data_IF_313480025377
#
_entry.id   IF_313480025377
#
_cell.length_a   1.000
_cell.length_b   1.000
_cell.length_c   1.000
_cell.angle_alpha   90.00
_cell.angle_beta   90.00
_cell.angle_gamma   90.00
#
_symmetry.space_group_name_H-M   'P 1'
#
loop_
_entity.id
_entity.type
_entity.pdbx_description
1 polymer ?
#
# COMPACT_ATOMS: atom_id res chain seq x y z
N UNK A 1 4.16 13.07 -21.07
CA UNK A 1 4.66 13.82 -20.91
C UNK A 1 4.01 14.85 -20.18
N UNK A 2 3.27 13.50 -18.93
CA UNK A 2 2.84 14.07 -17.49
C UNK A 2 4.27 13.72 -16.89
N UNK A 3 4.16 14.39 -15.37
CA UNK A 3 4.94 13.99 -14.49
C UNK A 3 6.43 14.80 -14.16
N UNK A 4 7.00 16.05 -14.88
CA UNK A 4 7.97 16.97 -14.10
C UNK A 4 7.77 18.51 -13.36
N UNK A 5 6.35 19.00 -13.82
CA UNK A 5 6.07 20.69 -13.09
C UNK A 5 5.05 20.72 -12.47
N UNK A 6 4.52 19.60 -11.72
CA UNK A 6 3.73 20.14 -10.76
C UNK A 6 3.99 19.41 -9.56
N UNK A 7 4.75 20.10 -8.48
CA UNK A 7 4.14 19.68 -7.01
C UNK A 7 2.59 20.02 -7.61
N UNK A 8 1.66 19.42 -6.53
CA UNK A 8 -0.10 19.57 -6.29
C UNK A 8 0.32 20.90 -5.14
N UNK A 9 0.88 21.01 -4.92
CA UNK A 9 1.69 22.23 -3.95
C UNK A 9 2.35 23.68 -4.88
N UNK A 10 2.14 23.21 -6.24
CA UNK A 10 2.74 24.61 -6.88
C UNK A 10 1.84 25.61 -7.47
N UNK A 11 0.51 24.91 -7.61
CA UNK A 11 -0.73 25.60 -8.55
C UNK A 11 -0.05 26.15 -9.76
N UNK A 12 0.75 25.38 -10.50
CA UNK A 12 1.77 25.73 -11.65
C UNK A 12 0.77 25.49 -13.13
N UNK A 13 -0.54 26.52 -13.26
CA UNK A 13 -1.38 26.25 -14.42
C UNK A 13 -0.36 26.12 -15.98
N UNK A 14 -1.11 25.48 -17.30
CA UNK A 14 -0.37 25.15 -18.30
C UNK A 14 -0.03 26.45 -18.97
N UNK A 15 -0.14 27.89 -18.48
CA UNK A 15 0.74 28.96 -19.18
C UNK A 15 1.59 29.51 -18.10
N UNK A 16 2.13 28.74 -17.25
CA UNK A 16 3.83 28.89 -16.48
C UNK A 16 3.30 30.49 -15.85
N UNK A 17 1.96 31.13 -15.06
CA UNK A 17 1.89 32.38 -14.32
C UNK A 17 2.83 32.88 -13.42
N UNK A 18 3.45 31.54 -12.59
CA UNK A 18 4.13 31.42 -11.22
C UNK A 18 5.40 30.69 -11.80
N UNK A 19 6.94 31.19 -11.47
CA UNK A 19 7.96 30.67 -11.74
C UNK A 19 8.14 29.12 -10.95
N UNK A 20 7.94 28.07 -12.30
CA UNK A 20 7.95 26.76 -11.79
C UNK A 20 9.63 26.76 -10.71
N UNK A 21 9.51 25.58 -9.53
CA UNK A 21 11.11 25.01 -8.96
C UNK A 21 12.21 25.01 -10.09
N UNK A 22 12.18 24.12 -10.81
CA UNK A 22 12.73 23.95 -12.07
C UNK A 22 13.90 25.17 -12.92
N UNK A 23 12.73 26.09 -13.01
CA UNK A 23 13.26 27.34 -13.64
C UNK A 23 13.68 28.18 -12.58
N UNK A 24 13.89 28.30 -11.31
CA UNK A 24 13.87 28.79 -10.18
C UNK A 24 15.68 28.03 -9.96
N UNK A 25 16.00 26.98 -10.45
CA UNK A 25 16.78 25.92 -10.45
C UNK A 25 17.55 26.73 -11.13
N UNK A 26 17.20 26.74 -13.06
CA UNK A 26 17.80 27.04 -13.67
C UNK A 26 18.67 28.49 -13.39
N UNK A 27 17.58 29.42 -12.64
CA UNK A 27 18.06 30.96 -12.72
C UNK A 27 19.38 31.22 -11.47
N UNK A 28 19.22 30.34 -10.79
CA UNK A 28 20.22 30.20 -9.49
C UNK A 28 21.43 29.62 -9.82
N UNK A 29 21.41 29.21 -11.30
CA UNK A 29 22.48 28.29 -11.46
C UNK A 29 23.16 29.47 -12.80
N UNK A 30 22.39 30.40 -13.16
CA UNK A 30 22.82 31.71 -14.36
C UNK A 30 22.99 32.73 -12.92
N UNK A 31 23.16 32.50 -11.59
CA UNK A 31 23.33 33.76 -11.16
C UNK A 31 22.16 34.97 -11.31
N UNK A 32 21.16 34.30 -11.71
CA UNK A 32 20.05 35.54 -11.77
C UNK A 32 18.85 35.31 -11.03
N UNK A 33 18.04 36.65 -10.62
CA UNK A 33 17.24 36.81 -9.90
C UNK A 33 16.09 37.71 -10.91
N UNK A 34 15.23 36.55 -11.07
CA UNK A 34 13.83 36.94 -12.64
C UNK A 34 12.42 37.55 -11.69
N UNK A 35 12.00 38.90 -11.53
CA UNK A 35 11.04 39.50 -10.98
C UNK A 35 10.15 38.58 -11.85
N UNK A 36 8.75 38.52 -11.12
CA UNK A 36 7.44 37.49 -11.48
C UNK A 36 6.80 38.28 -12.69
N UNK A 37 7.03 39.78 -12.63
CA UNK A 37 6.75 40.17 -13.93
C UNK A 37 7.58 40.36 -14.76
N UNK A 38 8.55 39.87 -14.84
CA UNK A 38 9.66 39.48 -16.03
C UNK A 38 9.81 38.43 -16.56
N UNK A 39 9.32 37.39 -15.34
CA UNK A 39 8.79 36.13 -16.01
C UNK A 39 7.89 36.14 -16.80
N UNK A 40 6.83 36.59 -16.39
CA UNK A 40 5.21 37.15 -16.71
C UNK A 40 5.36 37.51 -18.91
N UNK A 41 6.68 38.23 -18.53
CA UNK A 41 6.90 39.38 -19.53
C UNK A 41 7.32 38.27 -21.03
N UNK A 42 8.15 37.16 -20.61
CA UNK A 42 8.68 35.93 -21.44
C UNK A 42 7.13 35.23 -21.92
N UNK A 43 7.58 34.92 -23.09
CA UNK A 43 6.79 33.81 -24.25
C UNK A 43 6.62 32.76 -23.37
N UNK A 44 5.95 32.02 -23.25
CA UNK A 44 5.28 30.40 -22.80
C UNK A 44 6.13 29.78 -23.25
N UNK A 45 6.93 29.72 -24.68
CA UNK A 45 8.18 28.33 -24.99
C UNK A 45 9.35 28.74 -24.75
N UNK A 46 9.66 30.48 -24.26
CA UNK A 46 10.86 30.58 -23.55
C UNK A 46 10.88 30.67 -22.00
N UNK A 47 9.84 30.34 -21.65
CA UNK A 47 8.94 29.67 -19.90
C UNK A 47 9.23 29.00 -20.32
N UNK A 48 9.09 27.33 -21.02
CA UNK A 48 8.60 26.10 -20.78
C UNK A 48 10.16 25.99 -21.57
N UNK A 49 11.05 26.22 -21.81
CA UNK A 49 12.66 26.30 -21.81
C UNK A 49 13.47 26.64 -21.05
N UNK A 50 13.34 27.53 -20.27
CA UNK A 50 14.07 28.03 -18.85
C UNK A 50 13.80 26.16 -18.01
N UNK A 51 12.39 26.35 -17.71
CA UNK A 51 11.57 25.43 -16.99
C UNK A 51 12.41 23.62 -17.21
N UNK A 52 12.51 23.41 -18.58
CA UNK A 52 13.52 22.53 -19.00
C UNK A 52 14.52 22.44 -18.68
N UNK A 53 15.53 23.80 -18.82
CA UNK A 53 16.63 23.30 -18.72
C UNK A 53 17.34 23.03 -16.88
N UNK A 54 16.58 23.88 -16.33
CA UNK A 54 16.55 23.24 -15.13
C UNK A 54 15.89 22.13 -14.59
N UNK A 55 15.34 21.11 -15.28
CA UNK A 55 14.87 19.64 -15.11
C UNK A 55 16.18 18.89 -15.58
N UNK A 56 16.83 19.04 -16.12
CA UNK A 56 18.26 18.37 -16.94
C UNK A 56 19.34 18.47 -15.22
N UNK A 57 20.03 17.02 -15.89
CA UNK A 57 20.97 17.00 -14.76
C UNK A 57 21.95 17.96 -14.74
N UNK A 58 22.25 18.49 -15.85
CA UNK A 58 23.13 19.99 -15.98
C UNK A 58 22.74 21.29 -16.81
N UNK A 59 22.33 22.12 -15.90
CA UNK A 59 21.82 23.21 -16.47
C UNK A 59 22.74 23.81 -17.59
N UNK A 60 22.05 24.41 -18.69
CA UNK A 60 22.58 24.85 -19.74
C UNK A 60 22.19 26.29 -19.28
N UNK A 61 23.27 27.26 -18.43
CA UNK A 61 23.21 28.38 -18.23
C UNK A 61 23.27 29.58 -19.12
N UNK A 62 24.41 29.26 -20.37
CA UNK A 62 24.32 30.25 -21.60
C UNK A 62 23.01 30.28 -22.28
N UNK A 63 22.26 29.25 -22.45
CA UNK A 63 20.78 29.11 -23.07
C UNK A 63 19.80 29.98 -22.21
N UNK A 64 20.14 30.28 -21.06
CA UNK A 64 19.29 30.35 -19.64
C UNK A 64 19.06 31.97 -19.48
N UNK A 65 20.91 32.22 -20.14
CA UNK A 65 21.00 33.63 -19.47
C UNK A 65 20.46 34.33 -20.68
N UNK A 66 20.91 33.76 -22.25
CA UNK A 66 20.18 34.63 -23.59
C UNK A 66 18.45 34.38 -23.77
N UNK A 67 17.86 33.92 -22.88
CA UNK A 67 16.54 34.12 -23.21
C UNK A 67 15.82 35.19 -21.96
N UNK A 68 16.49 35.10 -21.01
CA UNK A 68 16.19 35.68 -19.96
C UNK A 68 16.59 37.40 -19.69
N UNK A 69 17.64 37.66 -20.91
CA UNK A 69 17.98 38.95 -21.51
C UNK A 69 16.56 39.61 -22.11
N UNK A 70 15.82 38.56 -22.54
CA UNK A 70 14.51 39.45 -23.07
C UNK A 70 12.85 39.76 -21.92
N UNK A 71 13.48 39.44 -21.24
CA UNK A 71 12.75 39.79 -19.91
C UNK A 71 12.56 41.42 -19.36
N UNK A 72 11.39 41.64 -18.99
CA UNK A 72 10.96 43.01 -18.52
C UNK A 72 9.95 43.21 -17.52
N UNK A 73 9.91 43.37 -15.95
CA UNK A 73 11.64 43.64 -15.98
C UNK A 73 12.72 42.98 -15.77
N UNK A 74 14.40 43.37 -15.89
CA UNK A 74 15.08 42.75 -16.40
C UNK A 74 15.34 41.65 -15.14
N UNK A 75 16.54 40.49 -15.49
CA UNK A 75 16.82 40.06 -13.85
C UNK A 75 17.76 40.50 -13.50
N UNK A 76 17.92 40.41 -12.22
CA UNK A 76 19.18 40.77 -11.32
C UNK A 76 19.85 40.59 -10.62
N UNK A 77 21.08 40.75 -10.92
CA UNK A 77 21.93 39.73 -10.05
C UNK A 77 22.16 38.94 -8.75
N UNK A 78 22.09 37.92 -8.65
CA UNK A 78 22.47 37.29 -7.17
C UNK A 78 23.82 36.16 -7.09
N UNK A 79 24.15 35.52 -5.99
CA UNK A 79 24.75 35.26 -5.54
C UNK A 79 24.79 33.64 -7.06
N UNK A 80 25.91 33.63 -7.02
CA UNK A 80 25.79 32.17 -7.71
C UNK A 80 25.20 31.02 -6.94
N UNK A 81 24.03 30.47 -7.32
CA UNK A 81 23.93 29.22 -6.70
C UNK A 81 24.22 27.66 -7.52
N UNK A 82 23.56 26.75 -6.28
CA UNK A 82 23.95 25.34 -7.07
C UNK A 82 23.27 24.13 -6.20
N UNK A 83 22.89 23.21 -7.20
CA UNK A 83 22.42 22.35 -6.36
C UNK A 83 22.76 21.51 -5.08
N UNK A 84 22.04 21.60 -4.15
CA UNK A 84 22.44 20.90 -2.91
C UNK A 84 23.62 19.93 -2.92
N UNK A 85 24.42 19.65 -2.45
CA UNK A 85 25.89 18.34 -2.47
C UNK A 85 25.46 17.52 -2.09
N UNK A 86 25.37 16.16 -2.82
CA UNK A 86 24.98 14.78 -2.60
C UNK A 86 24.90 14.25 -1.18
N UNK A 87 26.48 14.50 -0.69
CA UNK A 87 27.82 14.58 0.30
C UNK A 87 27.27 14.96 1.56
N UNK A 88 26.30 15.91 2.30
CA UNK A 88 25.78 16.25 3.44
C UNK A 88 24.26 16.47 3.26
N UNK A 89 23.55 15.99 4.29
CA UNK A 89 22.26 16.39 4.48
C UNK A 89 21.76 17.89 5.18
N UNK A 90 21.06 18.83 4.45
CA UNK A 90 20.60 20.30 4.66
C UNK A 90 20.46 19.94 5.98
N UNK A 91 20.99 21.17 6.87
CA UNK A 91 20.60 21.58 8.39
C UNK A 91 19.23 21.66 8.59
N UNK A 92 18.68 21.01 9.71
CA UNK A 92 17.26 20.58 10.19
C UNK A 92 16.35 19.82 9.19
N UNK A 93 16.83 19.39 8.05
CA UNK A 93 16.37 18.62 6.94
C UNK A 93 15.19 17.47 8.35
N UNK A 94 16.27 16.77 8.63
CA UNK A 94 16.31 15.41 9.64
C UNK A 94 15.14 15.95 10.47
N UNK A 95 15.14 17.16 11.27
CA UNK A 95 13.99 17.37 12.51
C UNK A 95 13.02 18.22 11.76
N UNK A 96 12.72 18.79 10.75
CA UNK A 96 11.58 18.52 9.69
C UNK A 96 10.87 17.85 9.56
N UNK A 97 11.27 16.15 9.20
CA UNK A 97 10.78 15.32 8.86
C UNK A 97 9.75 14.63 9.49
N UNK A 98 8.31 14.17 9.36
CA UNK A 98 7.19 14.15 9.87
C UNK A 98 7.88 12.46 10.65
N UNK A 99 7.06 12.13 11.91
CA UNK A 99 7.75 11.32 12.62
C UNK A 99 7.50 9.90 12.21
N UNK A 100 8.31 8.90 12.07
CA UNK A 100 8.35 7.60 11.53
C UNK A 100 8.93 7.49 10.18
N UNK A 101 9.11 8.74 9.01
CA UNK A 101 9.51 8.98 8.02
C UNK A 101 11.41 8.69 8.18
N UNK A 102 11.30 7.41 7.24
CA UNK A 102 13.16 6.97 7.55
C UNK A 102 13.81 7.70 6.24
N UNK A 103 14.69 8.83 6.47
CA UNK A 103 15.64 9.40 5.39
C UNK A 103 16.77 9.26 5.73
N UNK A 104 17.90 9.11 5.03
CA UNK A 104 19.31 8.80 5.32
C UNK A 104 19.91 9.87 4.36
N UNK A 105 21.52 9.81 4.23
CA UNK A 105 22.15 10.43 3.39
C UNK A 105 22.15 9.59 2.02
N UNK A 106 22.06 8.38 1.61
CA UNK A 106 22.14 7.58 0.97
C UNK A 106 20.52 7.58 0.09
N UNK A 107 19.85 8.29 0.85
CA UNK A 107 18.34 8.65 0.04
C UNK A 107 18.98 9.75 -0.64
N UNK A 108 19.29 10.67 0.05
CA UNK A 108 19.48 12.26 0.03
C UNK A 108 20.61 12.30 -1.18
N UNK A 109 21.75 11.64 -1.33
CA UNK A 109 22.79 11.20 -2.36
C UNK A 109 22.40 10.64 -4.29
N UNK A 110 21.14 9.79 -3.63
CA UNK A 110 20.49 8.98 -5.02
C UNK A 110 19.36 10.07 -5.71
N UNK A 111 19.28 11.09 -5.10
CA UNK A 111 18.24 12.55 -5.61
C UNK A 111 19.00 13.09 -6.67
N UNK A 112 18.20 13.22 -8.08
CA UNK A 112 18.37 14.38 -8.71
C UNK A 112 18.93 15.58 -8.28
N UNK A 113 19.51 16.41 -9.16
CA UNK A 113 19.59 17.81 -8.31
C UNK A 113 18.98 18.77 -8.56
N UNK A 114 17.71 18.99 -9.24
CA UNK A 114 16.07 19.27 -8.82
C UNK A 114 15.51 18.50 -7.81
N UNK A 115 15.93 17.47 -7.17
CA UNK A 115 14.99 16.95 -6.52
C UNK A 115 15.26 17.24 -4.72
N UNK A 116 17.06 17.13 -5.18
CA UNK A 116 17.42 18.09 -4.02
C UNK A 116 17.51 19.41 -3.43
N UNK A 117 17.40 20.08 -4.77
CA UNK A 117 17.09 21.43 -5.13
C UNK A 117 15.63 21.86 -4.26
N UNK A 118 14.81 20.94 -4.94
CA UNK A 118 13.21 20.95 -4.56
C UNK A 118 13.15 20.84 -3.05
N UNK A 119 13.73 20.08 -2.48
CA UNK A 119 13.59 19.77 -1.07
C UNK A 119 14.19 20.71 -0.12
N UNK A 120 15.03 21.22 -0.46
CA UNK A 120 15.94 22.33 0.19
C UNK A 120 15.09 23.61 -0.01
N UNK A 121 14.46 24.10 -1.18
CA UNK A 121 13.35 25.16 -0.96
C UNK A 121 11.81 24.59 -0.39
N UNK A 122 12.01 23.81 -0.21
CA UNK A 122 10.59 23.33 0.46
C UNK A 122 10.39 23.21 2.14
N UNK A 123 11.99 23.01 2.42
CA UNK A 123 12.42 22.77 4.17
C UNK A 123 12.22 24.63 4.29
N UNK A 124 12.84 25.46 3.61
CA UNK A 124 12.95 26.90 3.81
C UNK A 124 11.41 27.27 4.07
N UNK A 125 10.65 27.12 2.88
CA UNK A 125 9.28 27.13 2.88
C UNK A 125 8.37 26.92 4.01
N UNK A 126 8.67 25.50 4.80
CA UNK A 126 7.76 24.79 5.77
C UNK A 126 8.04 25.83 6.90
N UNK A 127 9.59 25.63 6.96
CA UNK A 127 9.84 26.75 7.98
C UNK A 127 9.41 28.29 7.90
N UNK A 128 9.42 29.02 7.60
CA UNK A 128 8.90 30.05 7.01
C UNK A 128 7.42 30.48 7.17
N UNK A 129 6.65 29.36 6.87
CA UNK A 129 5.07 29.20 6.70
C UNK A 129 4.70 28.19 8.53
N UNK A 130 5.99 28.14 9.06
CA UNK A 130 5.35 27.33 10.11
C UNK A 130 4.51 25.60 9.96
N UNK A 131 4.93 25.12 8.65
CA UNK A 131 3.96 24.08 7.91
C UNK A 131 4.82 22.97 7.44
N UNK A 132 4.57 21.79 8.04
CA UNK A 132 5.72 20.59 7.97
C UNK A 132 5.15 19.91 6.97
N UNK A 133 3.98 20.68 6.43
CA UNK A 133 3.25 19.20 5.55
C UNK A 133 3.18 19.53 4.46
N UNK A 134 4.18 21.12 4.10
CA UNK A 134 5.19 21.76 2.98
C UNK A 134 5.90 20.24 1.96
N UNK A 135 6.96 20.19 3.56
CA UNK A 135 8.08 19.40 3.14
C UNK A 135 7.34 18.09 3.41
N UNK A 136 6.66 17.80 4.07
CA UNK A 136 6.06 16.40 3.11
C UNK A 136 5.21 15.33 2.18
N UNK A 137 5.05 16.90 1.66
CA UNK A 137 4.20 16.02 -0.04
C UNK A 137 4.89 16.26 -0.80
N UNK A 138 5.95 17.35 -0.72
CA UNK A 138 7.51 17.12 -1.32
C UNK A 138 8.24 16.07 -1.50
N UNK A 139 8.19 15.24 -0.19
CA UNK A 139 9.41 14.08 0.08
C UNK A 139 8.34 13.12 -0.62
N UNK A 140 7.03 12.66 -0.44
CA UNK A 140 6.10 11.96 -1.01
C UNK A 140 6.71 11.69 -2.57
N UNK A 141 6.28 13.43 -3.06
CA UNK A 141 6.96 13.46 -4.54
C UNK A 141 8.22 12.47 -4.99
N UNK A 142 9.40 12.96 -4.57
CA UNK A 142 10.65 12.86 -4.95
C UNK A 142 11.43 12.22 -4.17
N UNK A 143 11.19 11.50 -2.73
CA UNK A 143 11.49 10.13 -2.26
C UNK A 143 10.56 9.46 -1.50
N UNK A 144 10.02 9.23 -2.75
CA UNK A 144 8.78 7.85 -2.15
C UNK A 144 9.14 6.96 -1.64
N UNK A 145 10.54 5.97 -2.05
CA UNK A 145 10.89 5.41 -1.04
C UNK A 145 11.34 5.46 0.57
N UNK A 146 11.65 7.23 0.60
CA UNK A 146 11.32 7.26 1.93
C UNK A 146 10.05 8.18 2.50
N UNK A 147 8.87 7.46 1.95
CA UNK A 147 8.14 7.85 3.04
C UNK A 147 7.39 7.48 4.47
N UNK A 148 6.69 7.77 5.10
CA UNK A 148 6.79 7.37 6.77
C UNK A 148 6.01 6.04 6.35
N UNK A 149 6.36 5.30 6.75
CA UNK A 149 5.46 3.59 6.83
C UNK A 149 4.20 4.46 7.28
N UNK A 150 3.07 4.55 6.65
CA UNK A 150 1.99 5.20 7.48
C UNK A 150 1.02 4.30 8.08
N UNK A 151 1.09 4.16 9.36
CA UNK A 151 0.38 4.12 10.90
C UNK A 151 -0.80 3.27 10.13
N UNK A 152 -1.02 2.12 10.13
CA UNK A 152 -1.60 1.40 9.39
C UNK A 152 -3.40 1.46 9.52
N UNK A 153 -4.10 2.40 9.36
CA UNK A 153 -5.13 2.70 9.55
C UNK A 153 -5.78 3.12 7.52
N UNK A 154 -5.20 1.70 7.00
CA UNK A 154 -6.50 0.70 5.79
C UNK A 154 -5.67 -0.47 5.19
N UNK A 155 -5.51 -1.47 5.70
CA UNK A 155 -4.42 -2.63 5.37
C UNK A 155 -5.39 -3.22 4.08
N UNK A 156 -5.74 -2.31 2.77
CA UNK A 156 -6.00 -3.24 1.82
C UNK A 156 -4.46 -4.29 1.15
N UNK A 157 -4.51 -5.17 1.47
CA UNK A 157 -3.05 -5.82 1.08
C UNK A 157 -3.14 -5.75 -0.89
N UNK A 158 -2.56 -5.14 -0.93
CA UNK A 158 -2.35 -5.66 -2.08
C UNK A 158 -1.06 -5.92 -2.85
N UNK A 159 -1.69 -7.26 -3.53
CA UNK A 159 -0.50 -8.38 -3.66
C UNK A 159 -0.83 -7.74 -5.26
N UNK A 160 -0.07 -6.29 -5.39
CA UNK A 160 0.41 -5.77 -6.45
C UNK A 160 0.87 -5.01 -6.50
N UNK A 161 2.36 -4.83 -6.58
CA UNK A 161 3.65 -4.54 -7.42
C UNK A 161 3.03 -3.36 -7.64
N UNK A 162 4.16 -2.09 -7.51
CA UNK A 162 4.27 -0.69 -8.59
C UNK A 162 3.80 -0.30 -10.15
N UNK A 163 3.45 -1.99 -10.77
CA UNK A 163 3.44 -1.78 -12.27
C UNK A 163 1.99 -2.77 -12.31
N UNK A 164 1.25 -2.83 -11.35
CA UNK A 164 0.26 -3.69 -11.27
C UNK A 164 0.39 -5.42 -11.32
N UNK A 165 1.87 -5.76 -11.38
CA UNK A 165 2.14 -7.17 -11.27
C UNK A 165 1.52 -7.80 -10.03
N UNK A 166 1.13 -9.21 -9.95
CA UNK A 166 0.76 -9.47 -8.97
C UNK A 166 2.04 -10.21 -8.23
N UNK A 167 2.35 -10.09 -7.19
CA UNK A 167 3.10 -10.44 -5.65
C UNK A 167 2.77 -10.56 -4.84
N UNK A 168 3.82 -11.81 -3.66
CA UNK A 168 3.31 -12.07 -2.81
C UNK A 168 4.25 -10.87 -1.63
N UNK A 169 3.65 -10.43 -1.23
CA UNK A 169 3.94 -9.53 0.18
C UNK A 169 5.31 -10.36 0.80
N UNK A 170 6.22 -9.24 0.90
CA UNK A 170 7.68 -9.88 1.68
C UNK A 170 6.50 -9.45 3.40
N UNK A 171 6.91 -10.33 4.32
CA UNK A 171 7.05 -10.42 5.21
C UNK A 171 8.13 -10.44 6.54
N UNK A 172 9.34 -10.67 5.64
CA UNK A 172 10.87 -10.85 6.18
C UNK A 172 11.25 -9.90 7.71
N UNK A 173 10.41 -8.37 7.58
CA UNK A 173 11.00 -7.28 8.71
C UNK A 173 9.89 -7.67 9.82
N UNK A 174 8.87 -8.35 9.50
CA UNK A 174 7.69 -8.05 10.50
C UNK A 174 8.24 -9.24 11.73
N UNK A 175 7.74 -8.88 13.19
CA UNK A 175 8.09 -9.77 14.10
C UNK A 175 7.00 -10.66 14.36
N UNK A 176 7.25 -12.35 14.31
CA UNK A 176 6.33 -12.73 14.63
C UNK A 176 5.62 -12.70 15.73
N UNK A 177 4.40 -13.19 15.69
CA UNK A 177 3.55 -13.21 16.82
C UNK A 177 2.00 -13.83 16.54
N UNK A 178 2.10 -14.20 18.22
CA UNK A 178 0.51 -14.98 18.05
C UNK A 178 -0.44 -14.91 17.17
N UNK A 179 -1.06 -15.46 16.46
CA UNK A 179 -1.95 -14.85 15.62
C UNK A 179 -2.97 -16.57 15.93
N UNK A 180 -4.49 -16.24 15.81
CA UNK A 180 -5.93 -16.77 15.57
C UNK A 180 -6.73 -16.08 14.61
N UNK A 181 -6.96 -17.42 13.85
CA UNK A 181 -9.11 -16.72 13.13
C UNK A 181 -9.29 -17.31 12.85
N UNK A 182 -10.85 -17.34 12.94
CA UNK A 182 -11.76 -18.11 12.87
C UNK A 182 -12.72 -17.66 12.05
N UNK A 183 -13.19 -18.62 11.29
CA UNK A 183 -14.01 -18.70 9.73
C UNK A 183 -15.46 -19.56 10.39
N UNK A 184 -16.09 -18.81 8.87
CA UNK A 184 -17.97 -20.22 9.19
C UNK A 184 -17.76 -20.16 7.84
N UNK A 185 -18.34 -21.32 7.60
CA UNK A 185 -19.17 -21.79 6.69
C UNK A 185 -20.51 -22.44 7.06
N UNK A 186 -21.64 -22.28 5.73
CA UNK A 186 -23.11 -23.14 6.43
C UNK A 186 -23.08 -24.02 5.29
N UNK A 187 -23.91 -25.26 5.64
CA UNK A 187 -24.09 -25.73 4.27
C UNK A 187 -26.01 -25.87 4.65
N UNK A 188 -26.79 -25.63 3.67
CA UNK A 188 -28.34 -25.68 3.78
C UNK A 188 -28.43 -26.92 2.88
N UNK A 189 -29.15 -27.75 3.33
CA UNK A 189 -29.90 -28.73 2.60
C UNK A 189 -31.59 -29.05 3.31
N UNK A 190 -32.05 -30.04 2.47
CA UNK A 190 -33.22 -30.45 2.68
C UNK A 190 -33.71 -31.08 4.33
N UNK A 191 -34.60 -30.61 4.97
CA UNK A 191 -35.04 -31.02 6.31
C UNK A 191 -35.08 -32.78 7.18
N UNK A 192 -34.95 -33.71 5.25
CA UNK A 192 -34.60 -34.83 5.62
C UNK A 192 -33.23 -35.21 5.73
N UNK A 193 -33.01 -34.41 4.67
CA UNK A 193 -30.82 -34.42 5.18
C UNK A 193 -30.60 -34.36 6.17
N UNK A 194 -30.39 -33.14 6.59
CA UNK A 194 -30.19 -32.31 7.69
C UNK A 194 -30.81 -33.75 9.34
N UNK A 195 -31.64 -34.25 8.78
CA UNK A 195 -32.45 -35.35 10.23
C UNK A 195 -31.27 -36.22 10.12
N UNK A 196 -31.58 -36.99 8.97
CA UNK A 196 -30.53 -38.37 8.89
C UNK A 196 -29.35 -37.83 8.98
N UNK A 197 -28.26 -36.63 8.57
CA UNK A 197 -27.44 -36.41 9.20
C UNK A 197 -27.01 -36.71 10.39
N UNK A 198 -27.74 -36.11 11.36
CA UNK A 198 -28.19 -35.78 12.86
C UNK A 198 -28.31 -37.16 13.20
N UNK A 199 -28.73 -38.18 12.67
CA UNK A 199 -28.88 -39.33 12.94
C UNK A 199 -27.85 -40.56 12.89
N UNK A 200 -26.50 -39.93 12.27
CA UNK A 200 -25.90 -40.84 11.66
C UNK A 200 -26.29 -41.76 10.35
N UNK A 201 -27.23 -41.77 9.99
CA UNK A 201 -28.16 -42.62 9.10
C UNK A 201 -28.05 -42.23 7.19
N UNK A 202 -26.36 -42.07 7.31
CA UNK A 202 -25.84 -42.48 6.07
C UNK A 202 -25.13 -42.97 5.00
N UNK A 203 -25.66 -43.17 3.82
CA UNK A 203 -25.03 -44.14 2.98
C UNK A 203 -23.52 -44.73 2.94
N UNK A 204 -22.73 -43.30 3.00
CA UNK A 204 -21.55 -43.24 2.92
C UNK A 204 -20.70 -43.13 4.69
N UNK A 205 -21.32 -43.73 5.62
CA UNK A 205 -20.89 -43.73 7.50
C UNK A 205 -20.30 -42.26 7.89
N UNK A 206 -19.29 -42.00 8.43
CA UNK A 206 -18.88 -40.87 9.36
C UNK A 206 -18.95 -39.65 8.46
N UNK A 207 -19.80 -39.45 8.36
CA UNK A 207 -19.45 -37.87 7.14
C UNK A 207 -18.71 -36.62 8.01
N UNK A 208 -19.44 -36.16 9.05
CA UNK A 208 -19.55 -35.06 10.30
C UNK A 208 -17.77 -35.45 10.67
N UNK A 209 -17.01 -36.83 10.45
CA UNK A 209 -15.76 -36.88 10.58
C UNK A 209 -15.03 -36.81 9.40
N UNK A 210 -15.39 -37.19 8.55
CA UNK A 210 -14.51 -37.16 7.03
C UNK A 210 -14.44 -35.62 6.98
N UNK A 211 -15.45 -34.77 7.23
CA UNK A 211 -15.54 -32.87 6.58
C UNK A 211 -14.64 -32.77 7.81
N UNK A 212 -14.80 -32.97 9.00
CA UNK A 212 -13.30 -32.29 10.05
C UNK A 212 -12.42 -32.87 9.45
N UNK A 213 -11.70 -33.93 9.42
CA UNK A 213 -10.50 -34.29 8.59
C UNK A 213 -10.46 -33.57 7.34
N UNK A 214 -11.07 -33.31 6.60
CA UNK A 214 -11.03 -32.63 5.72
C UNK A 214 -10.53 -31.00 5.70
N UNK A 215 -11.30 -30.48 6.39
CA UNK A 215 -11.18 -28.90 6.62
C UNK A 215 -9.56 -29.00 7.30
N UNK A 216 -9.35 -29.88 8.55
CA UNK A 216 -7.74 -30.06 9.25
C UNK A 216 -6.56 -30.09 7.80
N UNK A 217 -6.59 -31.14 7.07
CA UNK A 217 -5.87 -31.28 5.53
C UNK A 217 -5.88 -29.92 4.78
N UNK A 218 -6.82 -29.54 4.69
CA UNK A 218 -6.90 -28.36 3.96
C UNK A 218 -6.08 -27.30 4.29
N UNK A 219 -6.13 -26.83 5.63
CA UNK A 219 -5.77 -25.31 6.15
C UNK A 219 -4.03 -25.62 6.23
N UNK A 220 -3.83 -27.01 6.63
CA UNK A 220 -2.15 -26.97 6.10
C UNK A 220 -1.98 -26.91 4.91
N UNK A 221 -2.56 -27.32 3.80
CA UNK A 221 -2.16 -27.24 2.68
C UNK A 221 -3.34 -24.98 1.72
N UNK A 222 -3.21 -24.46 2.77
CA UNK A 222 -3.64 -23.49 1.89
C UNK A 222 -2.82 -22.90 1.36
N UNK A 223 -1.42 -22.37 1.28
CA UNK A 223 -0.56 -22.30 0.50
C UNK A 223 -0.30 -22.85 -0.96
N UNK A 224 -1.24 -23.65 -1.04
CA UNK A 224 -0.89 -24.94 -2.44
C UNK A 224 -1.95 -24.15 -2.96
N UNK A 225 -2.98 -23.99 -1.91
CA UNK A 225 -4.31 -23.60 -2.58
C UNK A 225 -4.57 -21.72 -3.43
N UNK A 226 -4.05 -21.27 -2.05
CA UNK A 226 -4.57 -19.82 -2.46
C UNK A 226 -2.81 -18.89 -2.86
N UNK A 227 -2.76 -18.79 -4.18
CA UNK A 227 -1.67 -18.49 -4.89
C UNK A 227 -0.12 -17.44 -4.36
N UNK A 228 -1.25 -16.41 -3.48
CA UNK A 228 -0.28 -15.21 -2.71
C UNK A 228 0.08 -15.61 -1.31
N UNK A 229 -0.54 -16.54 -0.68
CA UNK A 229 -0.37 -17.09 0.78
C UNK A 229 0.70 -17.63 1.14
N UNK A 230 1.23 -16.94 1.99
CA UNK A 230 3.27 -17.58 2.60
C UNK A 230 2.25 -18.91 3.28
N UNK A 231 3.44 -19.80 3.14
CA UNK A 231 3.33 -20.76 4.40
C UNK A 231 3.77 -20.09 5.56
N UNK A 232 2.55 -21.53 6.44
CA UNK A 232 2.75 -20.74 7.47
C UNK A 232 2.53 -22.26 8.48
N UNK A 233 3.87 -22.00 9.71
CA UNK A 233 3.99 -23.29 10.35
C UNK A 233 2.41 -22.81 11.44
N UNK A 234 1.58 -24.18 11.30
CA UNK A 234 0.17 -23.84 11.92
C UNK A 234 0.92 -24.59 13.36
N UNK A 235 0.40 -23.96 14.69
CA UNK A 235 0.37 -24.59 15.83
C UNK A 235 -0.40 -25.43 16.14
N UNK A 236 -2.08 -24.98 15.68
CA UNK A 236 -3.56 -25.70 15.65
C UNK A 236 -4.40 -25.17 15.17
N UNK A 237 -5.21 -26.09 14.65
CA UNK A 237 -6.49 -26.36 13.55
C UNK A 237 -7.41 -26.80 14.46
N UNK A 238 -8.34 -26.43 14.47
CA UNK A 238 -10.00 -26.95 15.06
C UNK A 238 -11.25 -26.77 14.26
N UNK A 239 -12.03 -27.88 14.17
CA UNK A 239 -13.42 -27.85 13.26
C UNK A 239 -14.42 -28.40 14.20
N UNK A 240 -15.16 -27.11 14.25
CA UNK A 240 -16.79 -27.70 15.04
C UNK A 240 -17.77 -27.65 13.87
N UNK A 241 -18.48 -28.59 14.10
CA UNK A 241 -19.54 -29.22 13.02
C UNK A 241 -20.56 -29.40 13.55
N UNK A 242 -21.96 -28.08 13.50
CA UNK A 242 -23.24 -28.53 14.16
C UNK A 242 -24.10 -28.29 13.65
N UNK A 243 -24.91 -29.29 13.81
CA UNK A 243 -26.55 -29.68 12.85
C UNK A 243 -27.37 -29.06 13.54
N UNK A 244 -28.28 -27.87 12.97
CA UNK A 244 -28.78 -27.41 13.29
C UNK A 244 -30.67 -28.13 12.29
N UNK A 245 -30.74 -29.25 12.58
CA UNK A 245 -31.97 -29.97 12.19
C UNK A 245 -33.17 -29.04 11.94
N UNK A 246 -33.66 -28.31 12.71
CA UNK A 246 -34.82 -27.58 12.77
C UNK A 246 -34.76 -25.85 11.71
N UNK A 247 -33.35 -25.89 11.43
CA UNK A 247 -33.29 -25.05 10.39
C UNK A 247 -32.69 -25.87 9.26
N UNK A 248 -32.30 -27.15 9.33
CA UNK A 248 -32.16 -27.59 7.91
C UNK A 248 -30.73 -27.39 7.54
N UNK A 249 -29.76 -27.06 8.19
CA UNK A 249 -28.18 -26.67 7.94
C UNK A 249 -27.32 -27.37 8.92
N UNK A 250 -26.02 -27.25 8.12
CA UNK A 250 -24.71 -27.71 9.65
C UNK A 250 -24.02 -26.23 9.28
N UNK A 251 -23.47 -25.77 10.28
CA UNK A 251 -22.49 -24.60 10.72
C UNK A 251 -21.04 -25.05 11.21
N UNK A 252 -20.76 -24.60 10.11
CA UNK A 252 -18.97 -25.15 9.97
C UNK A 252 -18.46 -24.15 11.03
N UNK A 253 -17.67 -24.16 11.89
CA UNK A 253 -16.81 -23.15 12.15
C UNK A 253 -15.31 -23.38 12.27
N UNK A 254 -14.39 -22.52 11.74
CA UNK A 254 -13.03 -23.91 11.48
C UNK A 254 -11.83 -22.46 12.28
N UNK A 255 -11.20 -23.23 13.08
CA UNK A 255 -10.26 -21.66 13.48
C UNK A 255 -8.71 -22.72 13.15
N UNK A 256 -7.56 -21.58 12.96
CA UNK A 256 -6.44 -22.06 12.73
C UNK A 256 -5.24 -20.77 14.05
N UNK A 257 -4.32 -21.34 13.93
CA UNK A 257 -3.34 -20.22 15.15
C UNK A 257 -2.34 -20.69 14.98
N UNK A 258 -1.35 -20.07 14.96
CA UNK A 258 0.14 -19.86 15.01
C UNK A 258 1.04 -18.59 15.15
N UNK A 259 2.12 -18.58 15.43
CA UNK A 259 2.95 -17.88 15.67
C UNK A 259 3.85 -17.27 14.65
N UNK A 260 3.95 -16.48 13.61
CA UNK A 260 3.75 -16.24 12.59
C UNK A 260 3.99 -14.57 12.41
N UNK A 261 4.60 -14.31 11.36
CA UNK A 261 4.84 -12.46 10.55
C UNK A 261 3.56 -11.94 10.23
N UNK A 262 2.60 -13.47 9.44
CA UNK A 262 1.21 -12.72 8.73
C UNK A 262 0.17 -13.97 9.48
N UNK A 263 -0.93 -12.77 9.54
CA UNK A 263 -2.35 -13.96 9.85
C UNK A 263 -2.48 -15.35 9.19
N UNK A 264 -3.87 -15.86 9.80
CA UNK A 264 -3.86 -17.15 9.91
C UNK A 264 -5.37 -17.22 9.02
N UNK A 265 -5.88 -16.09 8.60
CA UNK A 265 -7.23 -16.19 8.40
C UNK A 265 -7.72 -16.68 7.16
N UNK A 266 -6.70 -17.14 6.08
CA UNK A 266 -6.89 -18.08 5.00
C UNK A 266 -6.81 -19.20 4.75
N UNK A 267 -5.85 -19.67 6.28
CA UNK A 267 -6.41 -20.80 6.58
C UNK A 267 -7.29 -21.30 7.54
N UNK A 268 -8.05 -20.38 7.71
CA UNK A 268 -9.67 -20.89 8.57
C UNK A 268 -10.66 -20.67 7.56
N UNK A 269 -10.18 -20.13 6.23
CA UNK A 269 -11.48 -20.14 5.23
C UNK A 269 -11.36 -21.23 4.15
N UNK A 270 -10.19 -21.44 4.40
CA UNK A 270 -9.86 -22.62 3.37
C UNK A 270 -10.67 -24.00 4.13
N UNK A 271 -9.82 -24.28 5.25
CA UNK A 271 -10.64 -25.32 6.28
C UNK A 271 -12.19 -25.15 6.92
N UNK A 272 -13.02 -24.33 6.57
CA UNK A 272 -14.23 -24.10 6.63
C UNK A 272 -14.83 -24.20 5.38
N UNK A 273 -14.65 -23.96 3.88
CA UNK A 273 -14.99 -23.96 2.84
C UNK A 273 -14.68 -25.85 2.80
N UNK A 274 -13.44 -26.10 2.64
CA UNK A 274 -13.23 -27.29 2.66
C UNK A 274 -13.80 -28.82 3.10
N UNK A 275 -14.31 -28.27 4.44
CA UNK A 275 -15.05 -29.13 5.49
C UNK A 275 -16.73 -29.23 4.65
N UNK A 276 -17.14 -27.69 4.25
CA UNK A 276 -18.19 -27.67 3.77
C UNK A 276 -18.54 -28.36 2.30
N UNK A 277 -17.58 -28.66 1.31
CA UNK A 277 -17.53 -29.05 0.40
C UNK A 277 -17.47 -30.72 0.44
N UNK A 278 -17.01 -30.74 1.75
CA UNK A 278 -16.86 -32.44 2.01
C UNK A 278 -18.19 -33.21 2.15
N UNK A 279 -19.00 -32.20 3.00
CA UNK A 279 -20.23 -32.53 3.33
C UNK A 279 -20.98 -32.63 1.99
N UNK A 280 -21.07 -31.84 1.72
CA UNK A 280 -21.98 -31.74 0.31
C UNK A 280 -21.02 -33.02 -0.51
N UNK A 281 -19.97 -33.30 -0.55
CA UNK A 281 -19.36 -34.45 -1.50
C UNK A 281 -20.28 -35.64 -0.87
N UNK A 282 -20.21 -35.77 0.47
CA UNK A 282 -20.55 -36.95 1.04
C UNK A 282 -22.22 -37.17 1.09
N UNK A 283 -23.26 -36.40 0.94
CA UNK A 283 -24.57 -35.75 1.19
C UNK A 283 -24.96 -35.72 -0.55
N UNK A 284 -24.30 -35.49 -1.59
CA UNK A 284 -24.88 -35.52 -2.74
C UNK A 284 -25.74 -36.45 -3.49
N UNK A 285 -25.67 -37.87 -3.08
CA UNK A 285 -26.29 -38.78 -3.43
C UNK A 285 -27.68 -38.47 -2.78
N UNK A 286 -27.85 -38.25 -1.55
CA UNK A 286 -29.17 -38.18 -0.58
C UNK A 286 -30.03 -36.72 -1.09
N UNK A 287 -29.36 -35.46 -0.98
CA UNK A 287 -29.74 -34.13 -1.61
C UNK A 287 -28.82 -33.65 -2.70
N UNK A 288 -29.29 -33.03 -3.87
CA UNK A 288 -28.46 -32.45 -4.76
C UNK A 288 -28.35 -30.49 -4.65
N UNK A 289 -29.46 -30.38 -4.10
CA UNK A 289 -30.26 -29.06 -3.89
C UNK A 289 -29.32 -28.27 -3.00
N UNK A 290 -28.07 -28.93 -1.70
CA UNK A 290 -27.47 -28.38 -1.06
C UNK A 290 -26.84 -27.18 -1.45
N UNK A 291 -26.55 -26.42 -0.69
CA UNK A 291 -26.03 -24.66 -0.90
C UNK A 291 -25.14 -24.94 0.29
N UNK A 292 -23.98 -24.66 -0.24
CA UNK A 292 -22.49 -24.24 0.85
C UNK A 292 -22.74 -22.40 0.49
N UNK A 293 -23.04 -21.85 2.11
CA UNK A 293 -23.29 -20.64 1.39
C UNK A 293 -22.22 -20.02 2.92
N UNK A 294 -21.99 -18.54 2.93
CA UNK A 294 -21.91 -17.40 4.05
C UNK A 294 -20.61 -18.57 4.39
N UNK A 295 -19.42 -18.45 3.61
CA UNK A 295 -17.96 -18.27 3.87
C UNK A 295 -17.74 -17.33 4.38
N UNK A 296 -17.27 -17.12 5.45
CA UNK A 296 -16.79 -15.55 5.91
C UNK A 296 -15.87 -15.97 7.19
N UNK A 297 -14.85 -14.75 7.48
CA UNK A 297 -13.94 -14.51 8.68
C UNK A 297 -14.55 -14.15 9.65
N UNK A 298 -15.39 -14.65 11.11
CA UNK A 298 -15.88 -14.25 12.04
C UNK A 298 -15.12 -13.73 12.64
N UNK A 299 -13.73 -14.46 13.05
CA UNK A 299 -12.83 -13.66 14.29
C UNK A 299 -11.53 -13.47 13.81
N UNK A 300 -10.66 -12.76 14.34
CA UNK A 300 -8.92 -12.89 14.36
C UNK A 300 -8.66 -12.08 15.26
N UNK A 301 -7.06 -12.17 15.59
CA UNK A 301 -5.99 -11.38 16.92
C UNK A 301 -5.13 -11.94 16.40
N UNK A 302 -4.29 -10.78 16.41
CA UNK A 302 -2.54 -10.84 16.35
C UNK A 302 -1.74 -9.85 14.86
N UNK A 303 -0.90 -9.81 15.26
CA UNK A 303 -0.03 -8.72 14.59
C UNK A 303 -0.86 -6.98 14.34
N UNK A 304 -0.48 -6.43 13.17
CA UNK A 304 -0.75 -4.74 13.13
C UNK A 304 -2.10 -4.83 13.57
N UNK A 305 -2.49 -4.94 12.66
CA UNK A 305 -4.39 -5.47 12.51
C UNK A 305 -5.19 -5.04 13.63
N UNK A 306 -4.76 -5.75 14.66
CA UNK A 306 -5.13 -5.92 15.77
C UNK A 306 -6.62 -7.38 16.32
N UNK A 307 -7.16 -7.28 16.90
CA UNK A 307 -8.33 -7.45 16.74
C UNK A 307 -9.77 -7.06 16.13
N UNK A 308 -10.25 -8.16 15.32
CA UNK A 308 -11.46 -7.97 14.86
C UNK A 308 -12.61 -9.01 14.77
N UNK A 309 -13.69 -9.07 14.99
CA UNK A 309 -14.76 -9.19 14.69
C UNK A 309 -16.06 -9.32 14.52
N UNK A 310 -16.62 -10.16 13.84
CA UNK A 310 -17.57 -9.98 12.89
C UNK A 310 -18.96 -9.40 13.97
N UNK A 311 -19.76 -7.93 13.24
CA UNK A 311 -20.96 -7.91 13.87
C UNK A 311 -21.86 -8.12 12.95
N UNK A 312 -22.64 -9.07 13.91
CA UNK A 312 -24.10 -10.11 13.98
C UNK A 312 -24.49 -9.09 12.64
#
# INVERSE_FOLDING_TARGET
MKELFSFEAEEIGPALDLVPLAARRALDHAGLRLPLEGWRSLSLEDRRRITRAGAEEIVDVPSVAAIVQQAYPPALPMPLGGDPSPDHLPEGLLLALPAGRAFDLRTWASLSGLARFSLVHCLRRASKRGDPSILAAALDVLAPEAAPQKADATSLSSHLGPRGDVRMVDVAEKAPSQRRAVAVARVRMRPETASRLARGDTPKGEVLATARIAGIMAAKRTPELIPMCHAIALTHVAIALDVDEAGARVTITASAEATDRTGVEMEAMVAASMAALTLYDMLKGIDREMVVEDVMLVEKSGGRSGHFRRKP
#
